data_IF_378956276938
#
_entry.id   IF_378956276938
#
_cell.length_a   1.000
_cell.length_b   1.000
_cell.length_c   1.000
_cell.angle_alpha   90.00
_cell.angle_beta   90.00
_cell.angle_gamma   90.00
#
_symmetry.space_group_name_H-M   'P 1'
#
loop_
_entity.id
_entity.type
_entity.pdbx_description
1 polymer ?
#
# COMPACT_ATOMS: atom_id res chain seq x y z
N UNK A 1 80.52 2.54 18.40
CA UNK A 1 79.45 2.91 17.47
C UNK A 1 79.28 1.42 16.58
N UNK A 2 79.66 0.31 16.24
CA UNK A 2 79.13 -0.92 15.88
C UNK A 2 77.99 -1.26 16.60
N UNK A 3 78.03 -1.46 17.66
CA UNK A 3 76.93 -2.02 18.49
C UNK A 3 75.56 -1.39 18.63
N UNK A 4 76.07 -0.02 18.96
CA UNK A 4 74.83 0.57 18.55
C UNK A 4 74.17 0.41 17.52
N UNK A 5 74.66 0.42 16.36
CA UNK A 5 73.94 0.40 15.16
C UNK A 5 73.68 -1.02 14.84
N UNK A 6 74.17 -2.22 15.14
CA UNK A 6 73.34 -3.54 15.57
C UNK A 6 72.03 -3.52 16.71
N UNK A 7 72.42 -2.81 17.65
CA UNK A 7 70.79 -2.46 18.51
C UNK A 7 69.88 -1.84 17.54
N UNK A 8 70.45 -0.68 17.07
CA UNK A 8 69.22 0.12 15.82
C UNK A 8 68.87 -1.25 14.75
N UNK A 9 69.42 -1.61 14.00
CA UNK A 9 68.80 -2.39 13.15
C UNK A 9 68.29 -3.93 13.75
N UNK A 10 68.18 -4.41 14.73
CA UNK A 10 67.46 -5.19 15.49
C UNK A 10 66.36 -4.55 15.93
N UNK A 11 66.09 -3.48 16.11
CA UNK A 11 65.17 -2.31 16.94
C UNK A 11 64.44 -2.38 15.37
N UNK A 12 64.58 -2.07 14.86
CA UNK A 12 63.76 -1.52 13.32
C UNK A 12 63.47 -2.97 12.96
N UNK A 13 63.32 -4.29 12.67
CA UNK A 13 63.45 -5.67 12.46
C UNK A 13 62.54 -6.13 13.36
N UNK A 14 62.33 -5.65 14.74
CA UNK A 14 61.24 -6.33 15.42
C UNK A 14 60.27 -5.49 15.42
N UNK A 15 60.44 -3.95 15.12
CA UNK A 15 58.92 -3.38 14.60
C UNK A 15 58.17 -3.51 13.48
N UNK A 16 59.04 -3.86 12.71
CA UNK A 16 58.54 -4.50 11.40
C UNK A 16 57.82 -6.05 11.20
N UNK A 17 58.11 -6.48 12.33
CA UNK A 17 57.69 -7.96 12.62
C UNK A 17 56.50 -8.17 13.66
N UNK A 18 55.48 -6.82 13.81
CA UNK A 18 54.00 -6.95 14.47
C UNK A 18 53.28 -7.13 12.96
N UNK A 19 52.74 -8.28 13.50
CA UNK A 19 51.40 -8.43 11.98
C UNK A 19 50.23 -7.54 12.64
N UNK A 20 49.70 -6.93 11.70
CA UNK A 20 48.52 -5.86 11.77
C UNK A 20 47.63 -7.10 12.01
N UNK A 21 47.14 -7.17 13.21
CA UNK A 21 45.65 -7.95 13.64
C UNK A 21 44.39 -7.37 12.81
N UNK A 22 44.00 -7.61 12.22
CA UNK A 22 42.56 -7.39 11.75
C UNK A 22 41.69 -7.51 13.50
N UNK A 23 40.99 -6.62 13.64
CA UNK A 23 39.74 -6.66 14.72
C UNK A 23 38.94 -7.63 14.61
N UNK A 24 38.09 -8.34 15.60
CA UNK A 24 37.10 -8.49 15.17
C UNK A 24 35.93 -8.52 14.29
N UNK A 25 36.12 -8.75 13.59
CA UNK A 25 35.07 -8.62 12.64
C UNK A 25 33.56 -8.79 13.01
N UNK A 26 32.15 -8.43 13.05
CA UNK A 26 31.10 -8.34 13.97
C UNK A 26 30.13 -9.64 13.33
N UNK A 27 29.37 -10.23 13.64
CA UNK A 27 28.73 -11.33 12.53
C UNK A 27 27.75 -10.27 11.44
N UNK A 28 28.04 -10.53 10.58
CA UNK A 28 26.67 -9.74 9.61
C UNK A 28 25.26 -10.59 9.88
N UNK A 29 24.74 -9.16 9.99
CA UNK A 29 22.78 -9.26 10.60
C UNK A 29 21.85 -9.32 9.08
N UNK A 30 22.82 -8.96 7.92
CA UNK A 30 21.62 -7.96 7.67
C UNK A 30 21.27 -9.68 6.61
N UNK A 31 20.05 -9.17 5.83
CA UNK A 31 19.63 -10.69 5.06
C UNK A 31 20.13 -10.53 3.86
N UNK A 32 20.68 -9.71 3.31
CA UNK A 32 20.75 -9.54 1.96
C UNK A 32 19.58 -9.59 1.14
N UNK A 33 20.03 -9.81 -0.55
CA UNK A 33 19.14 -10.45 -1.50
C UNK A 33 20.08 -11.44 -2.69
N UNK A 34 19.77 -11.51 -3.41
CA UNK A 34 19.85 -11.87 -4.97
C UNK A 34 19.10 -11.72 -6.14
N UNK A 35 19.60 -11.78 -7.28
CA UNK A 35 19.07 -11.40 -8.36
C UNK A 35 17.59 -12.37 -8.71
N UNK A 36 18.21 -13.83 -8.56
CA UNK A 36 17.19 -14.79 -8.30
C UNK A 36 15.96 -14.79 -7.47
N UNK A 37 15.73 -13.99 -6.31
CA UNK A 37 14.95 -13.62 -5.40
C UNK A 37 14.16 -12.23 -5.94
N UNK A 38 14.91 -11.77 -6.60
CA UNK A 38 13.95 -10.10 -7.02
C UNK A 38 13.52 -10.61 -8.62
N UNK A 39 13.86 -11.37 -9.12
CA UNK A 39 12.79 -12.23 -10.45
C UNK A 39 12.35 -13.14 -10.33
N UNK A 40 11.82 -13.32 -8.85
CA UNK A 40 10.60 -14.18 -8.54
C UNK A 40 9.26 -13.36 -8.22
N UNK A 41 8.51 -13.89 -9.91
CA UNK A 41 6.92 -13.36 -9.83
C UNK A 41 6.14 -14.05 -9.31
N UNK A 42 5.31 -13.41 -8.98
CA UNK A 42 4.15 -14.53 -8.29
C UNK A 42 2.75 -14.89 -9.66
N UNK A 43 2.55 -16.25 -9.95
CA UNK A 43 1.53 -16.21 -10.93
C UNK A 43 0.16 -15.34 -10.99
N UNK A 44 0.33 -14.07 -11.17
CA UNK A 44 -1.21 -13.61 -10.99
C UNK A 44 -1.33 -12.82 -12.80
N UNK A 45 -2.91 -13.10 -12.70
CA UNK A 45 -3.42 -12.95 -14.01
C UNK A 45 -3.52 -11.00 -13.54
N UNK A 46 -1.85 -10.28 -14.48
CA UNK A 46 -2.30 -9.09 -14.39
C UNK A 46 -2.93 -8.09 -15.87
N UNK A 47 -4.19 -7.81 -15.28
CA UNK A 47 -4.51 -6.68 -16.73
C UNK A 47 -4.59 -5.21 -16.31
N UNK A 48 -4.77 -4.68 -17.50
CA UNK A 48 -5.18 -3.18 -17.86
C UNK A 48 -6.51 -2.95 -17.56
N UNK A 49 -6.62 -1.66 -17.49
CA UNK A 49 -8.45 -1.29 -18.18
C UNK A 49 -8.42 -1.18 -19.25
N UNK A 50 -7.63 -1.16 -20.61
CA UNK A 50 -7.46 -1.17 -21.68
C UNK A 50 -7.76 -2.55 -22.53
N UNK A 51 -7.05 -3.49 -21.60
CA UNK A 51 -7.36 -5.00 -21.83
C UNK A 51 -8.80 -5.67 -21.28
N UNK A 52 -9.36 -4.83 -20.41
CA UNK A 52 -10.75 -5.19 -19.96
C UNK A 52 -11.87 -4.30 -21.06
N UNK A 53 -11.52 -3.26 -21.33
CA UNK A 53 -12.34 -2.47 -22.45
C UNK A 53 -12.33 -3.35 -23.50
N UNK A 54 -11.25 -3.92 -24.39
CA UNK A 54 -11.08 -4.64 -25.39
C UNK A 54 -11.67 -6.05 -25.47
N UNK A 55 -12.12 -6.80 -24.29
CA UNK A 55 -12.47 -7.74 -23.99
C UNK A 55 -14.14 -7.59 -23.84
N UNK A 56 -14.47 -6.33 -24.19
CA UNK A 56 -16.13 -5.89 -23.87
C UNK A 56 -16.41 -5.71 -24.95
N UNK A 57 -15.60 -5.51 -26.31
CA UNK A 57 -16.09 -4.71 -27.60
C UNK A 57 -17.00 -6.00 -28.54
N UNK A 58 -18.14 -4.77 -28.94
CA UNK A 58 -18.96 -5.87 -29.37
C UNK A 58 -20.22 -5.97 -28.47
N UNK A 59 -20.10 -6.33 -26.80
CA UNK A 59 -21.12 -6.36 -25.94
C UNK A 59 -22.04 -5.18 -26.01
N UNK A 60 -22.92 -5.91 -25.94
CA UNK A 60 -24.42 -4.55 -25.84
C UNK A 60 -23.25 -4.06 -24.10
N UNK A 61 -24.68 -3.35 -23.62
CA UNK A 61 -24.84 -2.08 -22.28
C UNK A 61 -24.54 -3.00 -21.06
N UNK A 62 -24.16 -3.02 -20.32
CA UNK A 62 -24.29 -4.06 -18.87
C UNK A 62 -24.32 -3.56 -18.15
N UNK A 63 -24.98 -4.20 -16.52
CA UNK A 63 -24.68 -3.99 -15.39
C UNK A 63 -23.78 -4.02 -14.86
N UNK A 64 -22.81 -3.25 -14.40
CA UNK A 64 -21.20 -3.32 -13.43
C UNK A 64 -21.93 -2.79 -11.89
N UNK A 65 -20.80 -3.83 -11.02
CA UNK A 65 -21.10 -3.19 -9.39
C UNK A 65 -19.35 -2.89 -9.32
N UNK A 66 -18.97 -1.95 -7.98
CA UNK A 66 -18.26 -1.92 -7.15
C UNK A 66 -18.62 -1.97 -6.32
N UNK A 67 -17.31 -2.37 -5.03
CA UNK A 67 -17.10 -2.22 -3.61
C UNK A 67 -16.73 -1.30 -3.29
N UNK A 68 -17.24 -0.43 -2.48
CA UNK A 68 -16.61 1.28 -1.81
C UNK A 68 -14.89 0.77 -1.06
N UNK A 69 -14.92 0.29 -0.31
CA UNK A 69 -13.97 0.56 0.49
C UNK A 69 -12.80 -0.15 0.18
N UNK A 70 -11.80 0.44 -0.33
CA UNK A 70 -10.34 -0.01 -0.68
C UNK A 70 -10.41 -0.54 -2.03
N UNK A 71 -11.55 -0.10 -2.86
CA UNK A 71 -11.88 -0.51 -4.44
C UNK A 71 -11.65 0.96 -5.09
N UNK A 72 -12.51 1.47 -4.50
CA UNK A 72 -13.09 2.92 -5.32
C UNK A 72 -12.76 4.35 -4.10
N UNK A 73 -12.38 4.01 -2.88
CA UNK A 73 -11.99 4.96 -2.18
C UNK A 73 -10.88 4.49 -0.93
N UNK A 74 -9.80 5.33 -1.27
CA UNK A 74 -9.04 5.16 -0.15
C UNK A 74 -9.58 5.67 1.01
N UNK A 75 -10.55 4.92 1.85
CA UNK A 75 -11.34 4.92 3.03
C UNK A 75 -10.88 5.21 4.43
N UNK A 76 -9.59 4.23 4.98
CA UNK A 76 -8.67 3.99 6.37
C UNK A 76 -8.92 5.49 7.10
N UNK A 77 -8.49 7.06 6.51
CA UNK A 77 -8.87 7.57 7.36
C UNK A 77 -10.26 7.47 8.54
N UNK A 78 -11.80 7.42 7.84
CA UNK A 78 -12.65 7.12 8.46
C UNK A 78 -12.87 6.29 9.39
N UNK A 79 -12.16 4.76 9.17
CA UNK A 79 -12.55 3.34 10.03
C UNK A 79 -10.96 4.06 10.70
N UNK A 80 -10.02 4.06 10.57
CA UNK A 80 -8.79 4.91 11.54
C UNK A 80 -9.77 5.46 12.83
N UNK A 81 -10.53 6.93 12.11
CA UNK A 81 -10.65 7.63 13.59
C UNK A 81 -11.74 7.24 14.21
N UNK A 82 -12.71 6.26 13.31
CA UNK A 82 -13.76 5.43 14.07
C UNK A 82 -13.40 4.40 14.91
N UNK A 83 -12.57 3.52 14.82
CA UNK A 83 -11.37 2.46 15.54
C UNK A 83 -10.89 3.62 17.15
N UNK A 84 -10.40 4.61 16.88
CA UNK A 84 -10.00 5.93 17.85
C UNK A 84 -10.74 6.02 18.75
N UNK A 85 -12.07 6.40 18.41
CA UNK A 85 -13.01 7.22 18.93
C UNK A 85 -13.85 6.25 19.76
N UNK A 86 -14.81 4.97 18.98
CA UNK A 86 -15.61 3.93 19.31
C UNK A 86 -14.96 2.67 20.26
N UNK A 87 -13.70 2.34 19.66
CA UNK A 87 -13.51 1.02 20.50
C UNK A 87 -11.32 0.79 19.98
N UNK A 88 -10.70 2.24 21.10
CA UNK A 88 -9.31 2.01 20.80
C UNK A 88 -8.64 0.71 20.89
N UNK A 89 -8.09 0.32 19.57
CA UNK A 89 -7.16 -0.96 19.66
C UNK A 89 -7.71 -2.18 20.00
N UNK A 90 -9.14 -1.78 19.05
CA UNK A 90 -10.21 -3.25 19.21
C UNK A 90 -11.00 -2.77 17.42
N UNK A 91 -11.42 -3.73 17.13
CA UNK A 91 -12.52 -4.41 16.18
C UNK A 91 -14.16 -3.53 16.49
N UNK A 92 -14.58 -3.68 17.11
CA UNK A 92 -15.81 -3.59 18.17
C UNK A 92 -16.57 -2.38 17.38
N UNK A 93 -15.86 -1.64 16.99
CA UNK A 93 -16.60 -0.16 16.36
C UNK A 93 -17.11 -0.52 15.12
N UNK A 94 -16.52 -1.55 14.59
CA UNK A 94 -16.94 -2.12 13.41
C UNK A 94 -18.64 -2.63 13.36
N UNK A 95 -19.40 -2.78 14.45
CA UNK A 95 -20.51 -3.34 14.88
C UNK A 95 -21.17 -2.02 15.88
N UNK A 96 -20.44 -1.29 15.68
CA UNK A 96 -21.57 -0.15 16.57
C UNK A 96 -21.85 1.03 15.61
N UNK A 97 -23.43 1.17 15.42
CA UNK A 97 -24.45 1.74 14.87
C UNK A 97 -23.92 3.07 14.73
N UNK A 98 -23.70 3.83 15.71
CA UNK A 98 -23.07 5.27 15.72
C UNK A 98 -22.02 5.36 14.94
N UNK A 99 -20.93 4.26 15.05
CA UNK A 99 -19.95 4.64 13.94
C UNK A 99 -20.71 4.66 12.36
N UNK A 100 -21.37 3.66 12.41
CA UNK A 100 -21.66 3.87 10.72
C UNK A 100 -22.88 5.13 10.28
N UNK A 101 -23.31 4.99 11.34
CA UNK A 101 -24.18 6.91 10.63
C UNK A 101 -22.80 8.16 10.72
N UNK A 102 -21.67 8.14 11.53
CA UNK A 102 -21.32 8.85 11.59
C UNK A 102 -20.10 8.59 10.08
N UNK A 103 -19.89 7.77 9.53
CA UNK A 103 -19.24 7.03 8.31
C UNK A 103 -20.11 7.94 7.04
N UNK A 104 -21.45 7.21 7.03
CA UNK A 104 -21.83 7.58 6.29
C UNK A 104 -22.75 8.68 6.13
N UNK A 105 -22.72 9.64 7.29
CA UNK A 105 -23.08 11.03 7.34
C UNK A 105 -22.22 12.42 6.69
N UNK A 106 -21.00 11.45 5.58
CA UNK A 106 -20.22 12.37 4.97
C UNK A 106 -18.80 12.39 5.71
N UNK A 107 -18.19 11.33 6.41
CA UNK A 107 -16.26 11.29 6.94
C UNK A 107 -15.83 10.84 5.52
N UNK A 108 -16.27 10.66 4.86
CA UNK A 108 -15.74 10.17 3.25
C UNK A 108 -15.63 11.30 2.23
N UNK A 109 -15.25 12.76 2.83
CA UNK A 109 -14.97 14.33 2.66
C UNK A 109 -13.89 13.73 2.78
N UNK A 110 -12.80 12.94 3.73
CA UNK A 110 -11.49 12.62 3.80
C UNK A 110 -11.25 11.54 3.18
N UNK A 111 -11.91 10.52 2.77
CA UNK A 111 -11.34 9.53 1.75
C UNK A 111 -10.96 10.02 0.54
N UNK A 112 -10.10 8.94 -0.34
CA UNK A 112 -9.33 9.76 -1.34
C UNK A 112 -9.54 8.55 -2.55
N UNK A 113 -10.09 9.42 -3.57
CA UNK A 113 -10.69 8.72 -4.99
C UNK A 113 -9.88 7.94 -5.24
N UNK A 114 -9.60 6.48 -5.68
CA UNK A 114 -8.75 5.97 -6.08
C UNK A 114 -8.72 5.70 -7.97
N UNK A 115 -7.53 6.28 -8.87
CA UNK A 115 -7.56 6.52 -10.01
C UNK A 115 -8.29 5.19 -11.02
N UNK A 116 -7.51 4.46 -10.62
CA UNK A 116 -7.84 2.94 -11.47
C UNK A 116 -9.18 2.95 -11.03
N UNK A 117 -10.33 2.85 -10.16
CA UNK A 117 -11.48 3.14 -9.88
C UNK A 117 -12.57 3.81 -10.87
N UNK A 118 -11.66 5.15 -10.56
CA UNK A 118 -11.52 6.62 -11.58
C UNK A 118 -11.99 6.24 -12.98
N UNK A 119 -10.93 5.52 -13.65
CA UNK A 119 -10.59 4.80 -14.81
C UNK A 119 -11.53 3.73 -15.18
N UNK A 120 -12.06 2.92 -15.15
CA UNK A 120 -12.90 1.78 -14.74
C UNK A 120 -14.39 1.97 -14.65
N UNK A 121 -14.51 3.36 -13.97
CA UNK A 121 -15.96 3.82 -13.91
C UNK A 121 -16.11 4.72 -15.30
N UNK A 122 -15.14 5.21 -15.72
CA UNK A 122 -15.05 6.00 -17.19
C UNK A 122 -14.94 5.12 -17.82
N UNK A 123 -14.44 4.38 -18.41
CA UNK A 123 -14.30 3.47 -19.02
C UNK A 123 -15.85 2.83 -19.24
N UNK A 124 -16.50 2.40 -18.35
CA UNK A 124 -17.49 1.72 -18.33
C UNK A 124 -18.84 2.91 -18.73
N UNK A 125 -18.76 4.06 -18.29
CA UNK A 125 -19.73 5.42 -18.72
C UNK A 125 -19.72 5.35 -19.93
N UNK A 126 -18.39 5.60 -21.04
CA UNK A 126 -18.54 5.47 -22.05
C UNK A 126 -19.08 4.49 -22.79
N UNK A 127 -19.07 3.25 -22.56
CA UNK A 127 -19.70 2.14 -22.94
C UNK A 127 -21.45 2.13 -22.80
N UNK A 128 -21.57 2.76 -21.67
CA UNK A 128 -23.45 3.07 -21.65
C UNK A 128 -23.46 1.88 -21.00
N UNK A 129 -22.88 1.11 -19.90
CA UNK A 129 -22.91 0.43 -18.93
C UNK A 129 -23.65 0.87 -17.84
N UNK A 130 -24.31 0.47 -16.65
CA UNK A 130 -24.80 1.08 -15.82
C UNK A 130 -23.71 0.82 -14.33
N UNK A 131 -23.54 1.74 -13.97
CA UNK A 131 -22.67 1.44 -12.28
C UNK A 131 -23.25 1.53 -11.12
N UNK A 132 -23.37 0.51 -10.77
CA UNK A 132 -23.47 0.62 -8.89
C UNK A 132 -22.78 0.24 -7.88
N UNK A 133 -22.70 0.04 -6.73
CA UNK A 133 -21.91 0.80 -5.75
C UNK A 133 -22.46 -0.22 -4.82
N UNK A 134 -21.69 -1.65 -4.28
CA UNK A 134 -22.86 -2.25 -3.39
C UNK A 134 -21.40 -2.36 -1.77
N UNK A 135 -21.37 -2.19 -0.87
CA UNK A 135 -20.52 -2.42 0.06
C UNK A 135 -21.12 -3.18 1.46
N UNK A 136 -20.15 -3.60 1.97
CA UNK A 136 -20.20 -4.30 3.43
C UNK A 136 -20.81 -3.51 4.75
N UNK A 137 -20.93 -2.28 4.35
CA UNK A 137 -20.97 -0.94 5.15
C UNK A 137 -22.23 -1.04 5.75
N UNK A 138 -22.73 -0.84 7.20
CA UNK A 138 -24.08 -1.02 7.88
C UNK A 138 -24.59 0.26 7.42
N UNK A 139 -26.00 0.25 7.14
CA UNK A 139 -26.59 1.26 6.84
C UNK A 139 -26.51 2.51 7.86
N UNK A 140 -26.29 3.63 7.35
CA UNK A 140 -26.45 4.75 8.13
C UNK A 140 -27.88 5.66 8.08
N UNK A 141 -28.21 6.45 9.19
CA UNK A 141 -29.62 7.24 9.17
C UNK A 141 -29.54 7.81 7.74
N UNK A 142 -28.71 8.47 7.03
CA UNK A 142 -28.45 9.39 5.92
C UNK A 142 -27.19 8.88 4.98
N UNK A 143 -27.41 9.19 3.70
CA UNK A 143 -26.33 8.93 2.90
C UNK A 143 -25.93 10.13 2.06
N UNK A 144 -24.55 9.95 2.68
CA UNK A 144 -23.26 11.29 2.83
C UNK A 144 -22.76 10.53 1.57
N UNK A 145 -22.71 9.41 1.19
CA UNK A 145 -21.22 8.48 0.26
C UNK A 145 -21.98 8.85 -1.10
N UNK A 146 -23.58 8.85 -1.57
CA UNK A 146 -23.69 9.00 -3.07
C UNK A 146 -23.03 10.57 -3.43
N UNK A 147 -23.17 11.92 -2.56
CA UNK A 147 -22.76 12.99 -3.21
C UNK A 147 -20.59 12.85 -3.22
N UNK A 148 -20.43 12.40 -2.33
CA UNK A 148 -19.03 11.80 -2.63
C UNK A 148 -18.48 11.64 -3.92
N UNK A 149 -19.40 10.73 -4.86
CA UNK A 149 -18.74 9.96 -5.81
C UNK A 149 -19.61 10.96 -6.71
N UNK A 150 -20.04 11.23 -6.77
CA UNK A 150 -20.61 12.11 -7.79
C UNK A 150 -20.01 13.50 -7.95
N UNK A 151 -19.02 14.43 -7.25
CA UNK A 151 -18.07 15.35 -6.79
C UNK A 151 -16.82 14.42 -7.82
N UNK A 152 -16.49 13.59 -7.52
CA UNK A 152 -14.86 13.00 -7.92
C UNK A 152 -15.46 11.82 -9.20
N UNK A 153 -16.36 11.47 -9.61
CA UNK A 153 -16.87 10.69 -10.26
C UNK A 153 -17.98 11.18 -11.32
N UNK A 154 -18.31 11.29 -12.51
CA UNK A 154 -19.38 12.16 -12.89
C UNK A 154 -20.37 11.27 -13.44
N UNK A 155 -21.23 10.43 -12.69
CA UNK A 155 -22.55 9.51 -12.67
C UNK A 155 -24.12 9.96 -12.54
#
# INVERSE_FOLDING_TARGET
MKNVMKLSVIALLTAAAVPAMAGKTEPYTQSGTNAREMLQEQAIHWISVDQIKQSLEGKAPINVSFDIDDTVLFSSPCFYHGQQKFSPGKHDYLKNQDFWNEVNAGCDKYSIPKQIAIDLINMHQARGDQVYFFTGRTAGKVDGVTPIFRKNVQY
#
